data_IF_163026581267
#
_entry.id   IF_163026581267
#
_cell.length_a   1.000
_cell.length_b   1.000
_cell.length_c   1.000
_cell.angle_alpha   90.00
_cell.angle_beta   90.00
_cell.angle_gamma   90.00
#
_symmetry.space_group_name_H-M   'P 1'
#
loop_
_entity.id
_entity.type
_entity.pdbx_description
1 polymer ?
#
# COMPACT_ATOMS: atom_id res chain seq x y z
N UNK A 1 54.68 4.85 -34.57
CA UNK A 1 52.95 4.78 -34.90
C UNK A 1 52.51 6.24 -34.18
N UNK A 2 51.99 6.92 -35.43
CA UNK A 2 51.15 7.69 -34.61
C UNK A 2 49.98 7.79 -34.33
N UNK A 3 49.14 7.41 -33.23
CA UNK A 3 48.01 7.31 -32.55
C UNK A 3 47.17 8.68 -33.44
N UNK A 4 46.13 8.78 -33.89
CA UNK A 4 44.79 9.50 -33.84
C UNK A 4 44.30 10.29 -32.81
N UNK A 5 44.93 11.52 -32.68
CA UNK A 5 44.53 12.35 -31.46
C UNK A 5 43.05 13.10 -32.04
N UNK A 6 41.87 12.54 -31.56
CA UNK A 6 40.28 12.90 -31.69
C UNK A 6 40.16 14.60 -31.05
N UNK A 7 39.34 15.55 -31.92
CA UNK A 7 38.90 16.73 -31.49
C UNK A 7 37.80 16.77 -30.34
N UNK A 8 38.55 17.14 -29.32
CA UNK A 8 37.16 17.46 -27.97
C UNK A 8 35.90 17.97 -28.14
N UNK A 9 35.02 17.37 -28.62
CA UNK A 9 33.57 17.70 -28.96
C UNK A 9 33.12 18.96 -28.63
N UNK A 10 33.47 18.80 -27.28
CA UNK A 10 32.84 20.31 -26.41
C UNK A 10 33.72 21.32 -26.29
N UNK A 11 33.65 22.79 -27.06
CA UNK A 11 34.01 23.40 -26.65
C UNK A 11 34.27 23.83 -25.29
N UNK A 12 35.50 24.25 -24.83
CA UNK A 12 36.50 24.29 -23.26
C UNK A 12 35.71 25.01 -22.70
N UNK A 13 34.92 26.41 -22.97
CA UNK A 13 34.14 27.47 -22.19
C UNK A 13 32.39 27.55 -22.52
N UNK A 14 32.09 26.85 -21.72
CA UNK A 14 30.50 26.86 -21.58
C UNK A 14 30.17 27.61 -21.01
N UNK A 15 29.48 29.12 -20.69
CA UNK A 15 29.38 29.41 -19.10
C UNK A 15 27.65 28.66 -19.38
N UNK A 16 27.75 27.87 -18.19
CA UNK A 16 26.53 26.92 -17.96
C UNK A 16 25.97 28.18 -16.68
N UNK A 17 24.59 28.51 -17.04
CA UNK A 17 24.25 29.15 -15.95
C UNK A 17 23.17 28.25 -15.15
N UNK A 18 23.50 27.72 -13.78
CA UNK A 18 22.78 26.92 -13.11
C UNK A 18 22.24 27.47 -12.19
N UNK A 19 21.00 26.29 -12.01
CA UNK A 19 20.18 27.28 -11.15
C UNK A 19 20.78 27.14 -9.29
N UNK A 20 20.83 28.15 -8.59
CA UNK A 20 21.11 27.68 -7.10
C UNK A 20 20.50 27.11 -6.26
N UNK A 21 19.24 26.45 -6.68
CA UNK A 21 18.69 25.59 -6.18
C UNK A 21 18.68 23.93 -5.83
N UNK A 22 19.44 23.56 -6.85
CA UNK A 22 20.00 22.37 -6.86
C UNK A 22 21.05 21.98 -6.06
N UNK A 23 21.28 20.35 -5.52
CA UNK A 23 22.10 19.89 -5.10
C UNK A 23 23.83 19.69 -6.01
N UNK A 24 24.73 20.07 -5.21
CA UNK A 24 25.63 20.24 -6.21
C UNK A 24 26.43 19.17 -6.30
N UNK A 25 27.02 18.15 -7.00
CA UNK A 25 27.61 17.07 -6.84
C UNK A 25 28.97 16.86 -6.99
N UNK A 26 30.29 16.41 -6.64
CA UNK A 26 31.62 16.27 -6.59
C UNK A 26 31.87 16.27 -8.41
N UNK A 27 32.96 17.05 -8.68
CA UNK A 27 33.14 16.67 -10.08
C UNK A 27 34.15 15.33 -10.32
N UNK A 28 33.52 14.06 -10.29
CA UNK A 28 34.52 12.94 -10.87
C UNK A 28 35.21 13.14 -12.07
N UNK A 29 35.19 14.19 -12.89
CA UNK A 29 36.17 14.11 -13.64
C UNK A 29 37.50 15.26 -13.73
N UNK A 30 37.62 15.59 -12.74
CA UNK A 30 38.65 16.42 -12.32
C UNK A 30 39.58 15.26 -11.44
N UNK A 31 39.21 14.27 -11.30
CA UNK A 31 40.59 13.82 -10.44
C UNK A 31 40.96 12.54 -11.68
N UNK A 32 41.84 12.97 -12.10
CA UNK A 32 42.86 12.66 -13.19
C UNK A 32 44.23 12.47 -12.92
N UNK A 33 45.01 13.13 -11.67
CA UNK A 33 46.40 13.21 -11.21
C UNK A 33 46.54 13.39 -9.56
N UNK A 34 45.64 12.58 -8.75
CA UNK A 34 45.68 12.61 -7.42
C UNK A 34 44.89 10.97 -6.89
N UNK A 35 45.91 10.20 -7.03
CA UNK A 35 45.72 8.97 -6.35
C UNK A 35 46.69 8.78 -4.87
N UNK A 36 45.66 10.03 -4.14
CA UNK A 36 46.40 9.84 -2.68
C UNK A 36 45.15 10.46 -1.83
N UNK A 37 45.26 8.92 -0.49
CA UNK A 37 44.90 9.14 0.29
C UNK A 37 43.26 9.65 0.73
N UNK A 38 42.04 8.84 0.47
CA UNK A 38 40.67 8.91 0.96
C UNK A 38 40.22 7.74 1.76
N UNK A 39 40.90 6.74 1.62
CA UNK A 39 40.69 5.65 1.39
C UNK A 39 41.41 4.98 2.94
N UNK A 40 40.59 4.70 4.05
CA UNK A 40 41.44 4.60 5.44
C UNK A 40 41.63 5.33 6.15
N UNK A 41 40.41 6.19 6.67
CA UNK A 41 40.46 6.89 8.08
C UNK A 41 39.16 5.76 9.01
N UNK A 42 39.86 5.29 10.10
CA UNK A 42 39.38 4.34 11.56
C UNK A 42 37.85 3.19 11.27
N UNK A 43 38.54 2.02 11.50
CA UNK A 43 37.21 1.29 11.67
C UNK A 43 36.98 1.06 13.45
N UNK A 44 36.21 2.69 13.45
CA UNK A 44 35.38 2.74 14.46
C UNK A 44 33.96 2.43 14.17
N UNK A 45 33.48 1.11 14.49
CA UNK A 45 31.77 1.17 14.08
C UNK A 45 31.10 2.23 14.91
N UNK A 46 30.49 3.36 13.93
CA UNK A 46 29.62 4.32 14.54
C UNK A 46 28.66 3.21 16.19
N UNK A 47 28.56 4.06 16.89
CA UNK A 47 27.85 3.38 18.43
C UNK A 47 26.42 3.58 17.93
N UNK A 48 25.48 4.02 17.00
CA UNK A 48 24.62 3.91 16.77
C UNK A 48 24.73 3.02 15.80
N UNK A 49 25.27 2.40 14.97
CA UNK A 49 25.26 1.16 14.03
C UNK A 49 25.34 0.09 15.00
N UNK A 50 26.35 -0.17 15.80
CA UNK A 50 25.84 -1.18 16.93
C UNK A 50 24.38 -1.12 18.05
N UNK A 51 24.07 -0.06 18.61
CA UNK A 51 22.64 -0.03 18.79
C UNK A 51 21.68 -0.24 17.62
N UNK A 52 21.40 -0.49 16.71
CA UNK A 52 20.94 -0.45 15.87
C UNK A 52 21.31 -2.31 15.86
N UNK A 53 22.12 -2.44 15.81
CA UNK A 53 22.32 -3.98 15.28
C UNK A 53 22.13 -4.88 16.22
N UNK A 54 21.83 -4.29 18.12
CA UNK A 54 21.65 -4.98 19.09
C UNK A 54 20.23 -4.94 19.04
N UNK A 55 19.20 -3.79 18.78
CA UNK A 55 18.12 -3.40 18.29
C UNK A 55 17.44 -4.35 16.95
N UNK A 56 17.96 -4.63 15.84
CA UNK A 56 17.57 -5.86 15.21
C UNK A 56 17.39 -7.51 15.89
N UNK A 57 19.04 -7.53 16.28
CA UNK A 57 19.11 -9.11 17.14
C UNK A 57 17.69 -8.98 18.33
N UNK A 58 17.71 -8.36 19.19
CA UNK A 58 16.48 -8.07 20.31
C UNK A 58 14.86 -8.38 19.38
N UNK A 59 14.55 -7.71 18.34
CA UNK A 59 13.50 -8.17 17.40
C UNK A 59 13.37 -9.37 17.29
N UNK A 60 14.55 -10.12 16.06
CA UNK A 60 14.68 -11.37 15.54
C UNK A 60 14.45 -12.09 16.57
N UNK A 61 14.75 -12.04 18.27
CA UNK A 61 14.62 -12.60 19.46
C UNK A 61 13.35 -13.06 19.16
N UNK A 62 12.64 -11.96 19.45
CA UNK A 62 11.31 -11.75 19.87
C UNK A 62 10.39 -12.56 18.87
N UNK A 63 10.35 -11.94 17.62
CA UNK A 63 10.00 -13.12 16.45
C UNK A 63 9.91 -14.71 16.62
N UNK A 64 11.15 -15.32 16.78
CA UNK A 64 11.26 -16.27 17.07
C UNK A 64 9.93 -17.03 18.23
N UNK A 65 10.13 -16.14 19.35
CA UNK A 65 9.69 -16.83 20.51
C UNK A 65 8.14 -16.64 20.60
N UNK A 66 7.55 -15.78 19.44
CA UNK A 66 6.43 -15.72 19.27
C UNK A 66 6.14 -16.28 18.36
N UNK A 67 6.74 -17.02 17.47
CA UNK A 67 6.40 -18.21 16.03
C UNK A 67 6.37 -19.14 16.97
N UNK A 68 7.49 -19.50 17.70
CA UNK A 68 7.64 -20.39 18.78
C UNK A 68 5.93 -20.63 19.45
N UNK A 69 5.66 -19.85 20.12
CA UNK A 69 4.38 -19.01 21.17
C UNK A 69 2.96 -19.76 19.83
N UNK A 70 2.97 -19.55 18.49
CA UNK A 70 2.10 -19.52 17.85
C UNK A 70 1.66 -21.16 17.38
N UNK A 71 2.77 -21.46 17.15
CA UNK A 71 3.36 -23.07 17.24
C UNK A 71 2.59 -23.62 17.68
N UNK A 72 2.74 -23.90 18.90
CA UNK A 72 2.66 -24.22 20.06
C UNK A 72 0.94 -24.29 20.01
N UNK A 73 0.54 -23.12 20.17
CA UNK A 73 -1.34 -22.88 19.57
C UNK A 73 -1.32 -23.56 18.69
N UNK A 74 -0.82 -23.62 18.03
CA UNK A 74 -1.73 -24.13 16.37
C UNK A 74 -2.12 -25.64 16.69
N UNK A 75 -1.08 -26.26 17.99
CA UNK A 75 -0.63 -27.34 17.97
C UNK A 75 -2.06 -27.83 19.29
N UNK A 76 -2.75 -26.71 19.94
CA UNK A 76 -3.27 -27.20 20.63
C UNK A 76 -4.65 -27.03 20.09
N UNK A 77 -4.54 -26.14 19.22
CA UNK A 77 -5.86 -25.62 18.83
C UNK A 77 -6.29 -26.80 17.48
N UNK A 78 -5.52 -26.84 17.09
CA UNK A 78 -6.22 -28.72 16.33
C UNK A 78 -6.50 -29.91 16.85
N UNK A 79 -7.78 -30.00 17.72
CA UNK A 79 -8.38 -31.11 18.04
C UNK A 79 -8.83 -31.94 16.99
N UNK A 80 -8.45 -33.28 16.52
CA UNK A 80 -8.48 -33.82 15.58
C UNK A 80 -10.00 -34.36 15.85
N UNK A 81 -10.93 -33.90 15.19
CA UNK A 81 -12.14 -34.63 14.77
C UNK A 81 -12.29 -33.69 13.06
N UNK A 82 -13.09 -34.47 12.42
CA UNK A 82 -13.53 -34.27 11.09
C UNK A 82 -12.41 -34.57 9.64
N UNK A 83 -12.21 -35.71 9.27
CA UNK A 83 -12.23 -36.26 8.42
C UNK A 83 -12.48 -35.51 6.74
N UNK A 84 -11.07 -35.06 5.76
CA UNK A 84 -11.57 -35.05 4.59
C UNK A 84 -10.86 -34.92 3.91
N UNK A 85 -11.14 -35.85 3.07
CA UNK A 85 -10.22 -36.77 2.22
C UNK A 85 -9.41 -35.79 0.93
N UNK A 86 -7.73 -36.38 1.45
CA UNK A 86 -6.92 -35.43 0.32
C UNK A 86 -6.75 -36.28 -1.22
N UNK A 87 -7.60 -35.78 -2.40
CA UNK A 87 -7.74 -35.93 -3.24
C UNK A 87 -8.01 -35.16 -4.40
N UNK A 88 -7.20 -34.48 -5.20
CA UNK A 88 -6.95 -34.05 -7.03
C UNK A 88 -6.09 -32.82 -7.15
N UNK A 89 -4.72 -33.90 -7.38
CA UNK A 89 -3.87 -33.11 -7.90
C UNK A 89 -4.11 -32.74 -10.08
N UNK A 90 -3.97 -31.88 -10.05
CA UNK A 90 -3.69 -31.20 -11.53
C UNK A 90 -5.27 -30.80 -12.18
N UNK A 91 -4.57 -29.22 -12.59
CA UNK A 91 -4.86 -28.62 -13.77
C UNK A 91 -3.84 -27.00 -13.75
N UNK A 92 -3.28 -27.50 -14.72
CA UNK A 92 -2.86 -25.88 -15.67
C UNK A 92 -3.43 -25.50 -16.05
N UNK A 93 -2.75 -24.28 -16.71
CA UNK A 93 -3.42 -22.60 -16.09
C UNK A 93 -4.73 -22.06 -17.33
N UNK A 94 -5.78 -21.73 -17.00
CA UNK A 94 -6.64 -20.81 -17.98
C UNK A 94 -6.88 -20.18 -16.82
N UNK A 95 -6.70 -18.83 -17.06
CA UNK A 95 -7.64 -17.67 -16.89
C UNK A 95 -8.05 -17.64 -15.52
N UNK A 96 -7.19 -16.24 -14.55
CA UNK A 96 -7.17 -15.91 -13.31
C UNK A 96 -8.50 -15.48 -13.48
N UNK A 97 -9.62 -16.05 -13.17
CA UNK A 97 -11.03 -15.50 -12.51
C UNK A 97 -10.69 -15.37 -11.11
N UNK A 98 -9.97 -14.30 -10.72
CA UNK A 98 -10.30 -14.51 -9.10
C UNK A 98 -11.45 -14.35 -8.34
N UNK A 99 -11.15 -15.79 -8.04
CA UNK A 99 -12.21 -16.31 -7.01
C UNK A 99 -12.12 -15.28 -5.75
N UNK A 100 -13.34 -14.36 -5.68
CA UNK A 100 -13.17 -13.06 -5.52
C UNK A 100 -13.29 -13.55 -3.94
N UNK A 101 -14.19 -14.09 -3.19
CA UNK A 101 -14.04 -14.17 -1.54
C UNK A 101 -12.69 -14.66 -1.10
N UNK A 102 -11.85 -16.06 -1.74
CA UNK A 102 -10.93 -16.57 -1.11
C UNK A 102 -9.89 -15.24 -1.43
N UNK A 103 -9.89 -14.47 -2.21
CA UNK A 103 -8.55 -13.41 -2.14
C UNK A 103 -8.93 -12.04 -1.74
N UNK A 104 -10.06 -11.45 -1.34
CA UNK A 104 -10.11 -10.60 -0.44
C UNK A 104 -10.06 -10.85 1.28
N UNK A 105 -10.25 -11.94 1.49
CA UNK A 105 -9.83 -12.76 3.36
C UNK A 105 -7.92 -12.95 2.52
N UNK A 106 -7.50 -12.86 2.10
CA UNK A 106 -5.99 -12.99 1.72
C UNK A 106 -5.17 -11.58 1.58
N UNK A 107 -5.80 -10.69 0.98
CA UNK A 107 -5.46 -9.71 1.19
C UNK A 107 -6.06 -8.98 2.34
N UNK A 108 -7.27 -9.01 3.46
CA UNK A 108 -7.39 -7.85 4.42
C UNK A 108 -6.99 -8.75 5.46
N UNK A 109 -7.09 -10.31 5.52
CA UNK A 109 -6.92 -10.75 6.67
C UNK A 109 -8.06 -12.02 6.89
N UNK A 110 -8.16 -12.91 7.42
CA UNK A 110 -9.13 -14.13 7.48
C UNK A 110 -9.81 -13.46 8.85
N UNK A 111 -11.11 -12.12 8.52
CA UNK A 111 -11.91 -11.80 9.62
C UNK A 111 -13.33 -12.76 9.51
N UNK A 112 -13.56 -13.60 10.59
CA UNK A 112 -14.43 -14.80 10.38
C UNK A 112 -15.75 -14.17 10.49
N UNK A 113 -15.78 -14.32 8.82
CA UNK A 113 -17.83 -13.98 8.34
C UNK A 113 -18.07 -12.06 8.52
N UNK A 114 -17.56 -11.60 9.20
CA UNK A 114 -18.37 -10.43 9.73
C UNK A 114 -18.00 -9.37 8.02
N UNK A 115 -19.17 -8.81 7.83
CA UNK A 115 -18.91 -7.75 6.97
C UNK A 115 -17.32 -6.84 7.01
N UNK A 116 -16.87 -6.52 5.95
CA UNK A 116 -15.86 -5.58 5.44
C UNK A 116 -16.69 -4.18 5.69
N UNK A 117 -16.60 -3.33 6.62
CA UNK A 117 -17.55 -1.56 6.05
C UNK A 117 -16.20 -1.11 6.18
N UNK A 118 -16.48 -0.26 4.92
CA UNK A 118 -15.54 1.15 4.69
C UNK A 118 -16.14 2.34 4.60
N UNK A 119 -15.96 2.91 5.47
CA UNK A 119 -17.05 4.17 5.52
C UNK A 119 -15.80 5.13 5.59
N UNK A 120 -16.69 6.30 4.16
CA UNK A 120 -15.84 7.87 3.49
C UNK A 120 -16.34 8.76 3.70
N UNK A 121 -15.89 9.94 4.27
CA UNK A 121 -16.21 11.04 4.40
C UNK A 121 -15.66 11.86 3.04
N UNK A 122 -16.64 12.43 2.18
CA UNK A 122 -16.41 13.20 1.20
C UNK A 122 -16.85 14.74 1.57
N UNK A 123 -16.49 15.53 0.69
CA UNK A 123 -16.82 17.06 0.61
C UNK A 123 -17.70 17.09 -0.44
N UNK A 124 -19.53 17.36 -0.31
CA UNK A 124 -20.46 18.23 -1.52
C UNK A 124 -19.78 18.85 -2.52
N UNK A 125 -18.90 19.74 -2.28
CA UNK A 125 -18.42 21.20 -3.48
C UNK A 125 -17.09 20.26 -4.24
N UNK A 126 -16.26 19.08 -3.71
CA UNK A 126 -15.30 18.39 -4.57
C UNK A 126 -15.83 16.60 -4.65
N UNK A 127 -16.78 16.51 -5.16
CA UNK A 127 -17.48 15.00 -5.10
C UNK A 127 -16.18 14.27 -5.69
N UNK A 128 -15.54 12.91 -5.20
CA UNK A 128 -14.38 12.15 -5.58
C UNK A 128 -14.93 11.20 -6.67
N UNK A 129 -14.39 12.02 -7.72
CA UNK A 129 -15.31 11.16 -9.00
C UNK A 129 -14.44 9.58 -9.11
N UNK A 130 -13.23 9.79 -9.08
CA UNK A 130 -12.27 8.38 -8.82
C UNK A 130 -12.79 7.34 -7.84
N UNK A 131 -13.30 7.74 -6.62
CA UNK A 131 -13.78 6.87 -5.81
C UNK A 131 -15.14 6.11 -6.08
N UNK A 132 -16.05 6.63 -6.72
CA UNK A 132 -17.04 6.61 -7.59
C UNK A 132 -16.80 5.17 -8.70
N UNK A 133 -15.81 5.63 -9.44
CA UNK A 133 -14.91 4.65 -10.17
C UNK A 133 -14.94 3.50 -9.58
N UNK A 134 -14.31 3.52 -8.71
CA UNK A 134 -13.93 2.68 -8.06
C UNK A 134 -14.90 2.08 -7.41
N UNK A 135 -15.92 2.28 -6.81
CA UNK A 135 -16.92 1.43 -6.09
C UNK A 135 -17.84 0.69 -7.57
N UNK A 136 -17.81 1.47 -8.74
CA UNK A 136 -18.21 0.94 -9.76
C UNK A 136 -17.44 -0.61 -10.27
N UNK A 137 -16.31 -0.51 -10.04
CA UNK A 137 -15.46 -1.22 -10.20
C UNK A 137 -15.46 -2.54 -8.92
N UNK A 138 -15.94 -2.27 -8.08
CA UNK A 138 -16.19 -2.74 -6.82
C UNK A 138 -17.38 -3.69 -6.88
N UNK A 139 -18.47 -3.03 -7.43
CA UNK A 139 -19.78 -3.73 -7.52
C UNK A 139 -19.49 -4.40 -8.39
N UNK A 140 -18.91 -4.64 -9.52
CA UNK A 140 -18.37 -5.76 -10.50
C UNK A 140 -17.92 -6.75 -10.02
N UNK A 141 -17.03 -7.24 -8.96
CA UNK A 141 -15.74 -8.15 -8.42
C UNK A 141 -16.41 -8.75 -7.37
N UNK A 142 -17.21 -7.63 -6.67
CA UNK A 142 -17.55 -7.82 -5.58
C UNK A 142 -18.93 -7.67 -4.30
N UNK A 143 -20.07 -8.44 -3.71
CA UNK A 143 -21.24 -7.94 -3.10
C UNK A 143 -21.22 -6.58 -2.33
N UNK A 144 -21.61 -5.57 -2.60
CA UNK A 144 -21.19 -4.12 -2.17
C UNK A 144 -22.32 -4.11 -1.43
N UNK A 145 -22.87 -3.92 -0.55
CA UNK A 145 -23.53 -3.30 0.58
C UNK A 145 -23.28 -1.48 0.18
N UNK A 146 -24.16 -1.05 -0.33
CA UNK A 146 -24.02 0.78 -1.07
C UNK A 146 -24.96 1.69 0.29
N UNK A 147 -23.89 2.94 1.17
CA UNK A 147 -25.02 3.57 1.54
C UNK A 147 -24.39 4.91 1.32
N UNK A 148 -25.50 5.89 1.77
CA UNK A 148 -25.36 7.50 1.49
C UNK A 148 -25.74 8.17 2.62
N UNK A 149 -25.23 8.91 3.03
CA UNK A 149 -25.70 9.77 4.41
C UNK A 149 -25.01 11.26 4.07
N UNK A 150 -25.55 12.08 4.90
CA UNK A 150 -25.57 13.64 4.96
C UNK A 150 -25.43 13.77 6.35
N UNK A 151 -24.29 14.47 6.34
CA UNK A 151 -23.95 15.01 7.99
C UNK A 151 -24.53 15.98 8.43
N UNK A 152 -24.97 16.31 9.76
CA UNK A 152 -25.28 17.67 9.41
C UNK A 152 -24.39 18.84 9.50
N UNK A 153 -23.36 18.72 9.15
CA UNK A 153 -22.65 19.73 8.82
C UNK A 153 -22.97 20.50 7.17
N UNK A 154 -23.49 19.59 6.74
CA UNK A 154 -23.53 20.14 5.28
C UNK A 154 -25.49 20.28 5.22
N UNK A 155 -25.73 21.63 4.19
CA UNK A 155 -27.26 21.69 4.57
C UNK A 155 -28.02 21.32 3.42
N UNK A 156 -26.88 21.44 2.39
CA UNK A 156 -28.01 20.81 1.00
C UNK A 156 -26.64 20.11 0.00
N UNK A 157 -27.62 19.19 -0.31
CA UNK A 157 -26.37 18.09 -1.17
C UNK A 157 -27.10 17.91 -2.28
N UNK A 158 -26.90 18.15 -3.70
CA UNK A 158 -27.45 17.75 -4.89
C UNK A 158 -28.08 16.16 -5.20
N UNK A 159 -29.23 16.20 -5.38
CA UNK A 159 -30.01 14.96 -5.62
C UNK A 159 -29.44 13.64 -6.17
N UNK A 160 -28.14 14.11 -7.45
CA UNK A 160 -27.34 13.18 -8.12
C UNK A 160 -26.24 12.62 -7.34
N UNK A 161 -25.78 13.24 -6.36
CA UNK A 161 -24.84 12.80 -5.16
C UNK A 161 -25.27 11.99 -3.61
N UNK A 162 -26.39 12.50 -3.94
CA UNK A 162 -27.32 11.35 -2.96
C UNK A 162 -27.92 9.88 -3.45
N UNK A 163 -27.63 9.81 -4.85
CA UNK A 163 -28.10 8.49 -5.67
C UNK A 163 -26.40 8.12 -6.69
N UNK A 164 -25.89 8.86 -6.13
CA UNK A 164 -24.37 8.12 -6.73
C UNK A 164 -24.17 6.85 -6.51
N UNK A 165 -24.30 6.66 -5.47
CA UNK A 165 -23.71 4.74 -5.27
C UNK A 165 -24.97 3.91 -6.12
N UNK A 166 -25.67 4.42 -6.68
CA UNK A 166 -26.97 3.48 -7.29
C UNK A 166 -27.88 3.51 -6.09
N UNK A 167 -28.96 2.50 -6.36
CA UNK A 167 -30.31 1.56 -5.66
C UNK A 167 -30.04 1.48 -4.18
N UNK A 168 -30.50 2.73 -3.31
CA UNK A 168 -30.41 2.17 -1.80
C UNK A 168 -30.94 0.34 -1.82
N UNK A 169 -29.63 -0.19 -1.19
CA UNK A 169 -30.38 -1.21 -0.97
C UNK A 169 -31.44 -1.26 0.64
N UNK A 170 -32.71 -1.18 0.72
CA UNK A 170 -33.81 -1.71 1.81
C UNK A 170 -33.49 -2.66 2.60
N UNK A 171 -33.07 -3.89 2.20
CA UNK A 171 -33.11 -5.51 2.78
C UNK A 171 -31.80 -5.27 3.49
N UNK A 172 -31.29 -4.34 4.56
CA UNK A 172 -29.83 -4.67 5.70
C UNK A 172 -30.16 -5.97 6.12
N UNK A 173 -31.25 -6.33 6.14
CA UNK A 173 -31.28 -7.62 7.03
C UNK A 173 -30.23 -9.04 6.05
N UNK A 174 -29.93 -8.52 4.83
CA UNK A 174 -29.30 -9.44 3.84
C UNK A 174 -27.38 -9.63 4.67
N UNK A 175 -27.14 -8.69 5.06
CA UNK A 175 -25.61 -8.40 5.75
C UNK A 175 -24.58 -8.88 5.68
N UNK A 176 -25.08 -10.37 6.20
CA UNK A 176 -24.48 -11.84 6.14
C UNK A 176 -24.54 -12.32 4.33
N UNK A 177 -24.91 -11.88 3.58
CA UNK A 177 -24.51 -11.76 1.99
C UNK A 177 -23.46 -11.09 1.34
N UNK A 178 -23.36 -9.69 1.75
CA UNK A 178 -22.10 -8.41 1.32
C UNK A 178 -21.28 -9.45 1.71
N UNK A 179 -20.04 -9.04 0.76
CA UNK A 179 -18.60 -9.15 1.28
C UNK A 179 -18.28 -7.84 1.53
N UNK A 180 -18.57 -6.39 1.17
CA UNK A 180 -17.91 -5.32 1.48
C UNK A 180 -19.32 -4.18 1.60
N UNK A 181 -19.19 -3.29 2.85
CA UNK A 181 -19.91 -2.21 3.46
C UNK A 181 -18.99 -1.12 2.65
N UNK A 182 -19.66 -0.26 1.72
CA UNK A 182 -19.62 0.74 1.37
C UNK A 182 -20.59 1.73 1.98
N UNK A 183 -20.21 3.02 2.72
CA UNK A 183 -20.70 3.82 3.06
C UNK A 183 -20.16 4.90 3.14
N UNK A 184 -20.76 5.85 1.93
CA UNK A 184 -20.42 7.12 1.87
C UNK A 184 -21.45 8.32 2.70
N UNK A 185 -20.31 9.27 3.44
CA UNK A 185 -20.46 10.61 4.34
C UNK A 185 -20.84 11.77 3.73
N UNK A 186 -21.46 12.35 3.32
CA UNK A 186 -21.44 13.61 2.60
C UNK A 186 -20.90 15.00 4.06
N UNK A 187 -20.25 15.39 4.27
CA UNK A 187 -19.59 16.13 5.22
C UNK A 187 -18.99 17.17 4.63
N UNK A 188 -19.39 18.22 5.32
CA UNK A 188 -18.06 19.54 5.59
C UNK A 188 -17.16 19.28 6.05
N UNK A 189 -15.84 19.17 5.93
CA UNK A 189 -14.81 19.22 6.28
C UNK A 189 -13.03 19.22 5.50
N UNK A 190 -12.38 20.27 6.34
CA UNK A 190 -11.06 20.32 5.18
C UNK A 190 -10.35 18.38 5.46
N UNK A 191 -10.09 18.36 3.58
CA UNK A 191 -9.38 17.28 3.44
C UNK A 191 -9.04 16.42 4.71
N UNK A 192 -9.09 15.35 4.97
CA UNK A 192 -8.62 14.01 5.55
C UNK A 192 -7.23 13.63 5.04
N UNK A 193 -6.37 14.45 5.51
CA UNK A 193 -5.14 14.18 4.67
C UNK A 193 -4.69 12.46 4.98
N UNK A 194 -4.68 12.06 3.54
CA UNK A 194 -4.30 10.77 3.25
C UNK A 194 -3.24 10.26 4.34
N UNK A 195 -3.49 8.86 4.97
CA UNK A 195 -2.31 8.15 5.87
C UNK A 195 -1.25 8.81 5.13
N UNK A 196 -0.45 9.54 5.66
CA UNK A 196 0.54 9.33 6.05
C UNK A 196 1.48 7.90 6.35
N UNK A 197 1.85 7.04 5.97
CA UNK A 197 2.85 6.18 6.53
C UNK A 197 3.80 6.59 7.16
#
# INVERSE_FOLDING_TARGET
MPMYKVKPVSPADIKIDLPTCMYKLPNIHAQGMNCGEHALQNGEVDPALKALEERQDEVLRRLYELKATVDGLAKTVTTPDADLDASTLSRVPAESVFRATADLDSLLGKDLGALRDIVINANPAHPPLSLLVLHALLCQRYQVLSSVHVHSSVSAVPPPLLSCLGPRHIDSYARQRFQLGFTLIWKDGERVKGVRR
#
